data_IF_459646890639
#
_entry.id   IF_459646890639
#
_cell.length_a   1.000
_cell.length_b   1.000
_cell.length_c   1.000
_cell.angle_alpha   90.00
_cell.angle_beta   90.00
_cell.angle_gamma   90.00
#
_symmetry.space_group_name_H-M   'P 1'
#
loop_
_entity.id
_entity.type
_entity.pdbx_description
1 polymer ?
#
# COMPACT_ATOMS: atom_id res chain seq x y z
N UNK A 1 -22.24 -1.45 14.22
CA UNK A 1 -21.71 -1.12 15.85
C UNK A 1 -20.09 -0.92 15.25
N UNK A 2 -19.42 -0.04 16.00
CA UNK A 2 -18.00 -0.15 15.17
C UNK A 2 -17.46 -1.43 16.20
N UNK A 3 -16.53 -2.35 15.14
CA UNK A 3 -15.79 -3.13 15.74
C UNK A 3 -14.38 -2.73 15.55
N UNK A 4 -13.81 -2.79 17.43
CA UNK A 4 -12.69 -1.91 17.20
C UNK A 4 -11.41 -3.64 16.91
N UNK A 5 -10.43 -3.41 16.11
CA UNK A 5 -9.67 -4.47 16.35
C UNK A 5 -8.25 -3.90 16.31
N UNK A 6 -7.28 -4.66 17.31
CA UNK A 6 -6.17 -4.17 17.51
C UNK A 6 -5.12 -5.21 16.68
N UNK A 7 -4.31 -4.70 16.03
CA UNK A 7 -3.01 -5.61 14.84
C UNK A 7 -1.86 -5.05 15.81
N UNK A 8 -0.85 -6.24 15.78
CA UNK A 8 0.41 -5.74 16.15
C UNK A 8 1.25 -6.37 15.22
N UNK A 9 2.60 -5.46 14.98
CA UNK A 9 3.21 -6.17 14.10
C UNK A 9 4.56 -6.07 15.11
N UNK A 10 5.18 -7.09 15.09
CA UNK A 10 6.57 -7.63 15.63
C UNK A 10 7.81 -8.39 14.86
N UNK A 11 9.14 -7.82 15.17
CA UNK A 11 9.89 -8.39 14.66
C UNK A 11 10.18 -9.65 15.48
N UNK A 12 10.17 -10.86 15.69
CA UNK A 12 10.61 -11.96 16.66
C UNK A 12 11.90 -12.40 16.70
N UNK A 13 12.94 -11.50 15.71
CA UNK A 13 14.30 -11.95 16.08
C UNK A 13 14.53 -13.35 16.19
N UNK A 14 13.89 -14.50 15.33
CA UNK A 14 13.79 -16.22 15.45
C UNK A 14 12.86 -16.26 16.90
N UNK A 15 12.26 -17.49 16.31
CA UNK A 15 11.24 -18.48 17.57
C UNK A 15 11.58 -19.77 17.31
N UNK A 16 12.29 -20.73 17.30
CA UNK A 16 12.46 -21.58 17.23
C UNK A 16 12.75 -22.03 18.20
N UNK A 17 13.26 -20.91 19.82
CA UNK A 17 13.44 -21.73 20.99
C UNK A 17 11.94 -21.94 21.70
N UNK A 18 11.60 -22.82 21.69
CA UNK A 18 10.30 -22.94 22.71
C UNK A 18 9.49 -22.59 23.59
N UNK A 19 10.91 -21.75 24.43
CA UNK A 19 10.78 -21.11 25.58
C UNK A 19 10.03 -19.87 24.96
N UNK A 20 10.53 -19.00 24.08
CA UNK A 20 10.58 -17.98 24.08
C UNK A 20 9.52 -17.69 22.75
N UNK A 21 9.05 -18.87 22.14
CA UNK A 21 8.07 -18.81 21.48
C UNK A 21 6.69 -19.04 22.30
N UNK A 22 6.92 -19.96 23.30
CA UNK A 22 5.31 -19.77 24.47
C UNK A 22 5.33 -18.10 25.05
N UNK A 23 6.60 -17.70 25.60
CA UNK A 23 6.37 -16.92 25.88
C UNK A 23 5.35 -14.85 25.10
N UNK A 24 6.27 -15.32 23.73
CA UNK A 24 5.78 -14.38 23.01
C UNK A 24 4.12 -14.62 22.44
N UNK A 25 3.84 -15.80 22.31
CA UNK A 25 2.48 -16.81 21.95
C UNK A 25 1.02 -15.96 23.34
N UNK A 26 2.25 -16.19 24.55
CA UNK A 26 1.45 -16.00 25.80
C UNK A 26 1.13 -14.86 26.20
N UNK A 27 2.09 -14.11 25.50
CA UNK A 27 1.74 -12.22 25.61
C UNK A 27 0.74 -11.83 24.78
N UNK A 28 1.08 -12.29 23.05
CA UNK A 28 -0.05 -11.75 22.44
C UNK A 28 -1.74 -11.87 22.78
N UNK A 29 -1.49 -13.42 23.56
CA UNK A 29 -3.15 -14.11 23.81
C UNK A 29 -3.34 -13.11 25.30
N UNK A 30 -2.41 -12.90 26.21
CA UNK A 30 -2.69 -11.60 27.44
C UNK A 30 -3.41 -10.55 27.30
N UNK A 31 -2.63 -9.82 26.12
CA UNK A 31 -3.07 -8.39 25.65
C UNK A 31 -4.17 -8.50 24.74
N UNK A 32 -5.09 -10.01 24.20
CA UNK A 32 -6.43 -10.37 23.45
C UNK A 32 -6.06 -10.04 21.98
N UNK A 33 -4.86 -10.12 21.46
CA UNK A 33 -4.32 -9.60 20.16
C UNK A 33 -5.44 -10.17 18.91
N UNK A 34 -5.95 -9.90 18.11
CA UNK A 34 -6.96 -10.77 17.10
C UNK A 34 -5.95 -10.94 16.00
N UNK A 35 -5.30 -10.07 16.06
CA UNK A 35 -4.33 -10.22 14.59
C UNK A 35 -2.86 -9.89 14.55
N UNK A 36 -1.85 -10.72 14.93
CA UNK A 36 -0.17 -10.36 15.21
C UNK A 36 0.18 -10.73 13.87
N UNK A 37 1.74 -10.07 13.38
CA UNK A 37 2.43 -10.49 12.30
C UNK A 37 3.09 -9.84 12.66
N UNK A 38 4.34 -11.35 12.47
CA UNK A 38 5.76 -11.69 13.17
C UNK A 38 6.79 -11.52 11.94
N UNK A 39 7.28 -11.21 11.89
CA UNK A 39 8.99 -11.19 11.35
C UNK A 39 10.08 -12.03 11.63
N UNK A 40 10.94 -12.38 11.01
CA UNK A 40 12.40 -12.82 11.56
C UNK A 40 11.67 -14.20 11.99
N UNK A 41 10.97 -14.88 11.77
CA UNK A 41 10.34 -15.83 12.43
C UNK A 41 11.36 -16.99 12.64
N UNK A 42 12.32 -17.30 11.69
CA UNK A 42 13.23 -18.29 11.79
C UNK A 42 13.16 -19.55 11.55
N UNK A 43 11.86 -20.03 10.95
CA UNK A 43 10.78 -21.21 10.93
C UNK A 43 10.92 -21.78 9.62
N UNK A 44 10.86 -22.89 9.81
CA UNK A 44 10.38 -23.75 8.36
C UNK A 44 8.85 -24.13 8.66
N UNK A 45 8.65 -24.49 7.43
CA UNK A 45 6.99 -24.78 6.95
C UNK A 45 6.18 -25.60 8.16
N UNK A 46 7.12 -26.49 8.26
CA UNK A 46 6.41 -27.66 9.33
C UNK A 46 6.50 -26.36 10.91
N UNK A 47 6.85 -25.84 11.14
CA UNK A 47 7.35 -25.13 12.70
C UNK A 47 6.24 -24.00 12.53
N UNK A 48 6.31 -23.46 11.09
CA UNK A 48 5.16 -22.51 11.39
C UNK A 48 3.74 -23.41 12.08
N UNK A 49 3.91 -24.36 11.55
CA UNK A 49 2.44 -24.96 11.34
C UNK A 49 2.30 -25.14 13.25
N UNK A 50 3.43 -25.20 13.53
CA UNK A 50 3.73 -25.21 15.23
C UNK A 50 2.82 -23.82 16.07
N UNK A 51 2.75 -23.02 14.94
CA UNK A 51 2.37 -21.53 15.59
C UNK A 51 0.84 -21.50 15.70
N UNK A 52 0.26 -22.49 15.49
CA UNK A 52 -1.49 -22.67 15.56
C UNK A 52 -2.26 -23.20 16.13
N UNK A 53 -1.85 -22.39 17.59
CA UNK A 53 -2.24 -23.31 19.06
C UNK A 53 -2.87 -22.45 19.64
N UNK A 54 -3.91 -22.74 21.05
CA UNK A 54 -4.56 -22.12 21.95
C UNK A 54 -5.94 -20.89 21.44
N UNK A 55 -5.10 -19.78 20.96
CA UNK A 55 -5.86 -18.80 20.85
C UNK A 55 -6.18 -18.37 19.26
N UNK A 56 -4.83 -18.74 18.32
CA UNK A 56 -4.87 -19.23 16.82
C UNK A 56 -5.39 -19.87 16.15
N UNK A 57 -6.50 -19.33 15.70
CA UNK A 57 -7.65 -19.87 14.61
C UNK A 57 -7.09 -20.23 13.30
N UNK A 58 -6.26 -19.43 13.07
CA UNK A 58 -5.64 -19.50 11.51
C UNK A 58 -4.31 -18.67 11.23
N UNK A 59 -3.36 -19.35 10.78
CA UNK A 59 -2.23 -19.01 10.43
C UNK A 59 -1.82 -18.71 8.92
N UNK A 60 -0.95 -17.79 8.39
CA UNK A 60 -0.55 -17.38 7.34
C UNK A 60 1.16 -17.52 6.89
N UNK A 61 1.74 -18.35 6.52
CA UNK A 61 3.26 -17.67 6.44
C UNK A 61 4.40 -18.12 5.49
N UNK A 62 5.36 -17.25 5.20
CA UNK A 62 6.00 -17.14 4.05
C UNK A 62 7.40 -17.57 4.73
N UNK A 63 7.99 -18.82 4.29
CA UNK A 63 9.47 -19.26 5.14
C UNK A 63 10.22 -19.43 4.20
N UNK A 64 12.20 -19.28 4.68
CA UNK A 64 12.85 -19.06 3.95
C UNK A 64 13.93 -20.39 4.44
N UNK A 65 14.27 -20.34 5.65
CA UNK A 65 14.92 -21.33 6.49
C UNK A 65 15.02 -21.37 7.85
N UNK A 66 15.72 -22.21 9.07
CA UNK A 66 15.59 -22.02 10.25
C UNK A 66 16.62 -21.01 10.59
N UNK A 67 17.28 -20.41 10.10
CA UNK A 67 18.23 -19.77 10.56
C UNK A 67 18.11 -18.28 9.88
N UNK A 68 17.11 -17.19 8.98
CA UNK A 68 17.18 -16.39 8.68
C UNK A 68 15.60 -16.17 7.84
N UNK A 69 15.34 -14.55 7.95
CA UNK A 69 14.12 -14.48 7.68
C UNK A 69 12.69 -15.20 7.78
N UNK A 70 11.68 -15.32 6.80
CA UNK A 70 10.69 -15.88 7.55
C UNK A 70 9.17 -15.08 7.94
N UNK A 71 7.83 -14.97 7.46
CA UNK A 71 7.39 -14.02 8.11
C UNK A 71 6.20 -14.94 8.45
N UNK A 72 5.33 -14.34 9.38
CA UNK A 72 3.53 -14.73 9.94
C UNK A 72 2.74 -14.01 9.81
N UNK A 73 1.77 -14.39 10.02
CA UNK A 73 0.02 -13.56 10.68
C UNK A 73 -1.06 -15.06 11.22
N UNK A 74 -0.81 -14.45 12.65
CA UNK A 74 -1.74 -15.04 13.45
C UNK A 74 -3.23 -14.61 13.26
N UNK A 75 -3.96 -14.94 13.13
CA UNK A 75 -5.49 -14.54 13.19
C UNK A 75 -6.86 -15.40 14.35
N UNK A 76 -6.89 -14.59 15.48
CA UNK A 76 -7.30 -15.13 16.67
C UNK A 76 -8.87 -15.66 16.14
N UNK A 77 -9.04 -17.20 16.56
CA UNK A 77 -10.16 -18.14 16.38
C UNK A 77 -11.18 -17.70 16.28
N UNK A 78 -11.79 -16.27 17.18
CA UNK A 78 -12.98 -15.84 17.54
C UNK A 78 -13.18 -14.86 16.29
N UNK A 79 -12.09 -14.45 15.50
CA UNK A 79 -12.17 -13.33 14.64
C UNK A 79 -12.87 -13.95 13.21
N UNK A 80 -13.77 -13.39 12.61
CA UNK A 80 -14.51 -13.82 11.61
C UNK A 80 -13.99 -13.20 10.62
N UNK A 81 -12.99 -14.08 10.44
CA UNK A 81 -11.78 -13.50 9.23
C UNK A 81 -11.75 -14.86 7.81
N UNK A 82 -12.35 -14.35 6.51
CA UNK A 82 -13.19 -15.45 5.92
C UNK A 82 -11.64 -15.34 4.79
N UNK A 83 -10.84 -16.16 4.36
CA UNK A 83 -9.54 -16.10 3.38
C UNK A 83 -10.24 -16.19 1.85
N UNK A 84 -9.56 -15.56 1.27
CA UNK A 84 -9.73 -15.39 -0.52
C UNK A 84 -8.95 -15.77 -0.89
N UNK A 85 -7.82 -14.86 -0.81
CA UNK A 85 -6.15 -15.20 -1.73
C UNK A 85 -4.94 -15.28 -0.67
N UNK A 86 -3.81 -16.08 -1.21
CA UNK A 86 -2.59 -15.70 -0.72
C UNK A 86 -1.66 -15.52 -2.01
N UNK A 87 -0.69 -14.62 -1.28
CA UNK A 87 0.30 -14.21 -2.03
C UNK A 87 1.71 -14.59 -1.32
N UNK A 88 2.69 -15.68 -1.50
CA UNK A 88 4.06 -15.48 -0.19
C UNK A 88 4.93 -15.47 -1.49
N UNK A 89 5.88 -14.59 -0.72
CA UNK A 89 7.46 -14.58 -1.07
C UNK A 89 8.13 -15.88 -0.93
N UNK A 90 9.16 -16.26 -2.01
CA UNK A 90 9.73 -17.25 -1.73
C UNK A 90 10.97 -16.99 -1.22
N UNK A 91 10.88 -15.77 -0.71
CA UNK A 91 12.05 -15.61 -0.24
C UNK A 91 12.08 -15.47 1.43
N UNK A 92 10.95 -15.25 1.87
CA UNK A 92 10.51 -15.70 3.40
C UNK A 92 10.20 -14.12 4.06
N UNK A 93 10.31 -13.07 2.49
CA UNK A 93 9.91 -11.74 3.52
C UNK A 93 8.81 -11.26 3.26
N UNK A 94 7.89 -11.47 2.93
CA UNK A 94 6.29 -10.87 3.08
C UNK A 94 5.40 -12.40 2.60
N UNK A 95 4.34 -11.98 3.20
CA UNK A 95 3.01 -13.02 2.93
C UNK A 95 2.06 -11.30 2.52
N UNK A 96 0.90 -11.84 1.96
CA UNK A 96 -0.06 -11.24 1.69
C UNK A 96 -1.36 -12.38 1.86
N UNK A 97 -2.12 -11.65 2.38
CA UNK A 97 -3.97 -12.34 2.48
C UNK A 97 -4.99 -11.49 2.02
N UNK A 98 -5.31 -11.97 1.49
CA UNK A 98 -6.82 -11.01 0.90
C UNK A 98 -7.86 -11.99 1.87
N UNK A 99 -8.68 -11.01 2.35
CA UNK A 99 -10.10 -11.88 2.32
C UNK A 99 -11.28 -11.03 3.32
N UNK A 100 -12.23 -11.15 3.58
CA UNK A 100 -13.77 -10.68 4.17
C UNK A 100 -13.19 -10.49 6.06
N UNK A 101 -13.22 -9.66 6.18
CA UNK A 101 -13.40 -9.61 7.76
C UNK A 101 -14.88 -8.53 8.51
N UNK A 102 -15.67 -9.08 8.97
CA UNK A 102 -16.65 -8.58 9.06
C UNK A 102 -17.57 -7.90 7.99
N UNK A 103 -16.95 -9.01 6.55
CA UNK A 103 -18.42 -8.83 5.80
C UNK A 103 -17.27 -7.55 4.59
N UNK A 104 -16.17 -6.90 4.87
CA UNK A 104 -15.41 -6.00 4.14
C UNK A 104 -13.92 -6.61 3.93
N UNK A 105 -13.87 -6.54 2.29
CA UNK A 105 -12.81 -6.59 1.89
C UNK A 105 -11.44 -6.37 2.31
N UNK A 106 -10.66 -6.58 2.90
CA UNK A 106 -9.48 -6.18 3.27
C UNK A 106 -8.47 -7.08 2.68
N UNK A 107 -7.39 -5.99 2.57
CA UNK A 107 -5.60 -6.99 2.52
C UNK A 107 -4.82 -6.70 3.71
N UNK A 108 -4.48 -7.76 4.22
CA UNK A 108 -3.50 -8.02 5.37
C UNK A 108 -2.03 -8.54 4.56
N UNK A 109 -0.86 -7.74 5.13
CA UNK A 109 0.55 -8.12 4.83
C UNK A 109 1.40 -8.06 5.95
N UNK A 110 2.34 -9.13 6.41
CA UNK A 110 3.32 -8.79 7.30
C UNK A 110 4.92 -8.83 5.97
N UNK A 111 5.58 -7.31 6.26
CA UNK A 111 6.75 -7.59 5.26
C UNK A 111 7.49 -7.29 6.21
N UNK A 112 8.80 -8.04 5.73
CA UNK A 112 10.46 -8.10 6.42
C UNK A 112 11.00 -7.31 5.17
N UNK A 113 11.21 -6.04 5.07
CA UNK A 113 12.51 -5.60 3.74
C UNK A 113 13.70 -5.98 3.73
N UNK A 114 14.62 -6.19 3.47
CA UNK A 114 15.84 -6.20 2.99
C UNK A 114 16.47 -5.13 4.12
N UNK A 115 17.78 -5.89 5.00
CA UNK A 115 18.56 -4.59 5.27
C UNK A 115 19.60 -3.66 4.49
N UNK A 116 19.58 -3.78 3.27
CA UNK A 116 20.22 -2.86 2.20
C UNK A 116 18.98 -2.68 1.01
N UNK A 117 19.24 -1.63 -0.07
CA UNK A 117 18.32 -1.43 -1.33
C UNK A 117 17.88 -2.38 -1.80
N UNK A 118 16.94 -2.80 -1.96
CA UNK A 118 17.10 -3.81 -3.39
C UNK A 118 15.59 -3.70 -3.60
N UNK A 119 15.92 -3.20 -5.34
CA UNK A 119 15.08 -2.56 -6.02
C UNK A 119 14.30 -3.96 -6.38
N UNK A 120 14.91 -5.15 -6.60
CA UNK A 120 13.78 -6.16 -6.97
C UNK A 120 12.31 -6.84 -5.89
N UNK A 121 13.13 -6.43 -4.64
CA UNK A 121 12.03 -6.82 -3.96
C UNK A 121 11.24 -5.67 -3.64
N UNK A 122 11.20 -4.75 -4.16
CA UNK A 122 10.17 -3.39 -4.16
C UNK A 122 9.46 -3.56 -5.33
N UNK A 123 9.59 -3.42 -6.45
CA UNK A 123 8.87 -4.26 -7.82
C UNK A 123 7.78 -5.19 -7.88
N UNK A 124 9.23 -6.50 -7.06
CA UNK A 124 8.23 -7.60 -6.78
C UNK A 124 6.76 -7.35 -6.05
N UNK A 125 7.11 -7.01 -4.51
CA UNK A 125 6.10 -6.36 -3.61
C UNK A 125 4.84 -5.67 -4.15
N UNK A 126 5.41 -4.85 -4.78
CA UNK A 126 4.50 -3.50 -5.18
C UNK A 126 3.38 -4.20 -6.36
N UNK A 127 4.13 -4.84 -7.23
CA UNK A 127 3.24 -5.71 -8.75
C UNK A 127 2.35 -7.02 -7.43
N UNK A 128 3.05 -7.91 -6.44
CA UNK A 128 1.84 -9.15 -5.94
C UNK A 128 0.85 -8.22 -5.42
N UNK A 129 1.37 -6.83 -4.20
CA UNK A 129 -0.32 -5.97 -3.21
C UNK A 129 -0.72 -5.73 -4.55
N UNK A 130 -0.69 -4.94 -5.76
CA UNK A 130 -1.69 -4.15 -6.62
C UNK A 130 -2.07 -5.46 -7.23
N UNK A 131 -2.21 -6.89 -7.53
CA UNK A 131 -2.54 -7.73 -8.33
C UNK A 131 -4.10 -7.99 -7.54
N UNK A 132 -3.86 -7.60 -6.04
CA UNK A 132 -4.71 -8.57 -5.19
C UNK A 132 -5.31 -7.31 -4.17
N UNK A 133 -4.96 -6.13 -4.46
CA UNK A 133 -5.39 -4.80 -3.85
C UNK A 133 -7.13 -4.64 -3.38
N UNK A 134 -7.50 -4.47 -2.38
CA UNK A 134 -9.02 -4.11 -2.18
C UNK A 134 -8.78 -3.10 -1.33
N UNK A 135 -10.16 -2.17 -1.00
CA UNK A 135 -10.11 -0.67 -0.83
C UNK A 135 -9.44 -0.75 0.93
N UNK A 136 -9.58 -2.02 1.34
CA UNK A 136 -8.76 -1.34 2.72
C UNK A 136 -7.54 -2.45 2.55
N UNK A 137 -6.36 -1.49 2.90
CA UNK A 137 -5.01 -2.19 2.71
C UNK A 137 -4.54 -1.87 4.17
N UNK A 138 -4.14 -2.88 5.13
CA UNK A 138 -2.99 -3.07 6.02
C UNK A 138 -1.56 -3.67 5.97
N UNK A 139 -0.94 -3.11 6.01
CA UNK A 139 0.15 -3.74 5.65
C UNK A 139 1.14 -3.08 6.90
N UNK A 140 1.65 -4.38 8.03
CA UNK A 140 2.67 -4.17 9.12
C UNK A 140 3.62 -4.64 8.65
N UNK A 141 5.14 -4.19 9.25
CA UNK A 141 6.67 -4.76 9.10
C UNK A 141 7.34 -4.19 9.49
N UNK A 142 8.76 -5.03 9.37
CA UNK A 142 10.05 -4.15 9.56
C UNK A 142 10.40 -4.00 8.43
N UNK A 143 10.45 -2.23 7.88
CA UNK A 143 10.98 -1.88 6.45
C UNK A 143 12.32 -1.80 6.58
N UNK A 144 13.04 -2.09 7.87
CA UNK A 144 14.63 -1.29 7.68
C UNK A 144 15.06 -0.05 7.89
N UNK A 145 14.58 0.59 7.84
CA UNK A 145 14.19 2.12 7.38
C UNK A 145 13.64 3.39 7.99
N UNK A 146 14.12 4.37 8.35
CA UNK A 146 13.21 5.03 9.02
C UNK A 146 12.78 5.92 7.78
N UNK A 147 11.70 6.43 7.80
CA UNK A 147 10.15 7.43 6.69
C UNK A 147 10.44 9.23 6.73
N UNK A 148 11.04 9.35 8.31
CA UNK A 148 11.16 10.43 8.54
C UNK A 148 12.19 10.94 8.96
N UNK A 149 13.84 11.53 8.31
CA UNK A 149 14.79 11.11 8.88
C UNK A 149 14.69 12.05 9.87
N UNK A 150 14.60 13.19 10.49
CA UNK A 150 14.83 13.85 11.62
C UNK A 150 13.81 13.84 13.01
N UNK A 151 12.17 13.04 12.91
CA UNK A 151 11.94 12.20 13.67
C UNK A 151 12.12 10.69 13.98
N UNK A 152 12.19 9.90 12.93
CA UNK A 152 12.69 8.01 13.40
C UNK A 152 13.76 8.05 13.44
N UNK A 153 14.74 8.58 13.89
CA UNK A 153 15.95 8.68 13.96
C UNK A 153 16.84 10.17 15.13
N UNK A 154 17.98 9.58 16.13
CA UNK A 154 18.38 10.48 16.95
C UNK A 154 19.10 11.77 15.71
N UNK A 155 18.85 13.09 16.35
CA UNK A 155 19.11 14.23 15.77
C UNK A 155 20.84 14.01 14.94
N UNK A 156 20.50 13.83 13.58
CA UNK A 156 21.12 13.66 12.45
C UNK A 156 20.95 14.27 11.01
N UNK A 157 20.53 15.33 10.99
CA UNK A 157 19.99 15.52 9.43
C UNK A 157 20.60 15.15 8.07
N UNK A 158 20.07 13.74 8.30
CA UNK A 158 20.69 13.17 6.28
C UNK A 158 19.57 12.96 5.59
N UNK A 159 20.04 13.41 4.35
CA UNK A 159 18.58 12.76 3.30
C UNK A 159 18.23 11.85 3.72
N UNK A 160 16.61 11.20 3.15
CA UNK A 160 16.15 9.78 3.14
C UNK A 160 17.16 8.38 2.49
N UNK A 161 17.54 7.76 2.77
CA UNK A 161 17.79 6.41 2.30
C UNK A 161 17.16 6.29 1.19
N UNK A 162 18.03 5.55 -0.56
CA UNK A 162 17.51 4.94 -1.05
C UNK A 162 15.99 4.15 -0.76
N UNK A 163 16.12 2.99 0.43
CA UNK A 163 15.35 2.42 0.50
C UNK A 163 14.05 2.79 1.63
N UNK A 164 14.44 4.08 1.69
CA UNK A 164 13.22 5.04 2.70
C UNK A 164 12.15 5.66 1.53
N UNK A 165 13.09 5.86 0.71
CA UNK A 165 12.10 6.21 -0.88
C UNK A 165 11.45 5.35 -1.40
N UNK A 166 11.98 4.32 -1.51
CA UNK A 166 11.63 3.10 -2.22
C UNK A 166 9.74 2.91 -1.26
N UNK A 167 10.27 2.58 0.13
CA UNK A 167 8.80 2.52 0.73
C UNK A 167 8.42 3.69 0.91
N UNK A 168 8.61 4.88 0.99
CA UNK A 168 7.93 6.03 0.73
C UNK A 168 7.30 5.83 -0.73
N UNK A 169 7.71 5.43 -1.63
CA UNK A 169 7.21 5.41 -3.23
C UNK A 169 5.94 4.19 -3.46
N UNK A 170 6.12 3.00 -2.24
CA UNK A 170 5.41 2.09 -2.16
C UNK A 170 4.28 2.39 -1.78
N UNK A 171 4.82 3.22 -0.28
CA UNK A 171 3.20 3.71 0.60
C UNK A 171 2.28 4.97 -0.89
N UNK A 172 3.12 5.96 -1.37
CA UNK A 172 2.11 6.17 -2.23
C UNK A 172 1.58 5.94 -3.49
N UNK A 173 2.03 4.49 -3.99
CA UNK A 173 1.59 4.39 -4.98
C UNK A 173 0.12 3.29 -4.96
N UNK A 174 0.24 2.64 -3.71
CA UNK A 174 -0.92 2.08 -2.91
C UNK A 174 -1.98 2.80 -1.80
N UNK A 175 -1.48 4.57 -2.00
CA UNK A 175 -2.54 5.38 -0.86
C UNK A 175 -2.08 4.68 0.58
N UNK A 176 -0.87 4.75 0.57
CA UNK A 176 -0.84 4.02 2.23
C UNK A 176 -0.07 5.07 3.50
N UNK A 177 -0.54 5.22 4.57
CA UNK A 177 0.17 6.05 5.83
C UNK A 177 0.49 5.35 6.61
N UNK A 178 1.76 5.86 7.56
CA UNK A 178 2.22 5.76 8.53
C UNK A 178 0.71 6.06 9.57
N UNK A 179 0.25 5.14 9.94
CA UNK A 179 -0.91 5.22 11.18
C UNK A 179 -0.28 5.73 12.42
N UNK A 180 1.02 5.43 12.79
CA UNK A 180 2.30 6.01 14.15
C UNK A 180 2.13 7.30 14.21
N UNK A 181 2.59 7.37 12.82
CA UNK A 181 2.62 9.20 12.69
C UNK A 181 1.78 9.93 12.28
N UNK A 182 0.64 9.60 11.91
CA UNK A 182 -0.83 10.33 11.40
C UNK A 182 -1.07 10.68 13.05
N UNK A 183 -1.02 9.76 14.01
CA UNK A 183 -1.11 10.30 14.98
C UNK A 183 -0.18 10.81 16.74
N UNK A 184 1.02 10.86 16.17
CA UNK A 184 1.99 11.36 16.92
C UNK A 184 2.94 11.83 15.90
N UNK A 185 2.49 13.46 15.13
CA UNK A 185 3.60 13.81 14.11
C UNK A 185 4.57 14.22 14.48
N UNK A 186 4.94 14.68 15.73
CA UNK A 186 6.54 15.76 16.48
C UNK A 186 6.90 14.36 17.05
N UNK A 187 6.26 13.42 17.84
CA UNK A 187 7.05 12.24 18.70
C UNK A 187 8.05 11.55 18.42
N UNK A 188 8.87 11.60 18.89
CA UNK A 188 10.23 11.25 18.84
C UNK A 188 10.25 9.69 19.46
N UNK A 189 9.80 8.55 19.04
CA UNK A 189 9.88 7.26 19.58
C UNK A 189 10.54 6.30 18.50
N UNK A 190 11.20 5.04 18.84
CA UNK A 190 11.89 4.14 17.94
C UNK A 190 11.32 2.93 18.55
N UNK A 191 11.81 1.86 17.26
CA UNK A 191 11.35 0.42 17.67
C UNK A 191 12.35 -0.55 17.58
N UNK A 192 13.50 0.03 17.74
CA UNK A 192 14.94 -0.89 17.23
C UNK A 192 16.09 -0.20 17.79
N UNK A 193 17.19 -0.95 18.30
CA UNK A 193 18.49 -0.30 18.82
C UNK A 193 19.95 -0.87 18.78
N UNK A 194 20.14 -0.26 17.47
CA UNK A 194 21.35 -1.37 17.37
C UNK A 194 22.70 -1.02 18.37
N UNK A 195 23.21 -2.26 18.82
CA UNK A 195 23.74 -1.99 19.47
C UNK A 195 25.61 -1.69 18.67
N UNK A 196 25.95 -2.16 17.65
CA UNK A 196 27.20 -2.23 16.70
C UNK A 196 27.25 -0.30 17.43
N UNK A 197 26.19 0.46 16.68
CA UNK A 197 26.35 1.76 16.53
C UNK A 197 25.51 2.43 17.55
N UNK A 198 25.48 1.64 18.66
CA UNK A 198 24.70 2.75 19.74
C UNK A 198 23.66 3.49 19.33
N UNK A 199 22.60 3.15 18.68
CA UNK A 199 21.76 4.27 17.75
C UNK A 199 20.25 3.42 17.88
N UNK A 200 19.00 4.46 18.03
CA UNK A 200 17.80 4.14 17.82
C UNK A 200 17.53 4.45 16.88
N UNK A 201 16.95 3.89 16.24
CA UNK A 201 15.69 4.25 14.99
C UNK A 201 13.90 3.46 15.11
N UNK A 202 13.10 4.31 14.33
CA UNK A 202 11.82 3.67 14.38
C UNK A 202 11.91 3.19 12.55
N UNK A 203 11.73 1.49 12.96
CA UNK A 203 11.53 1.29 11.58
C UNK A 203 10.76 -0.17 11.24
N UNK A 204 10.02 -0.56 12.28
CA UNK A 204 8.66 -1.10 12.27
C UNK A 204 7.23 -0.13 12.50
N UNK A 205 6.63 -0.47 11.17
CA UNK A 205 5.61 0.23 11.06
C UNK A 205 4.23 -0.80 10.47
N UNK A 206 3.37 0.24 11.07
CA UNK A 206 1.45 -0.38 10.48
C UNK A 206 1.19 0.79 9.40
N UNK A 207 0.94 0.83 8.37
CA UNK A 207 0.87 1.35 7.23
C UNK A 207 -0.62 1.02 6.78
N UNK A 208 -1.36 1.91 6.54
CA UNK A 208 -2.89 1.84 6.18
C UNK A 208 -3.44 2.67 5.13
N UNK A 209 -4.18 2.06 4.16
CA UNK A 209 -5.25 2.90 3.44
C UNK A 209 -6.25 3.54 4.16
N UNK A 210 -6.27 4.76 4.00
CA UNK A 210 -7.54 5.80 4.49
C UNK A 210 -8.12 6.45 3.78
N UNK A 211 -9.55 6.11 4.44
CA UNK A 211 -10.54 6.93 2.94
C UNK A 211 -10.25 8.14 3.99
N UNK A 212 -9.90 9.15 3.07
CA UNK A 212 -9.86 10.84 3.60
C UNK A 212 -11.08 11.15 4.24
N UNK A 213 -12.33 10.21 3.95
CA UNK A 213 -13.82 10.26 5.04
C UNK A 213 -13.40 10.20 6.62
N UNK A 214 -12.18 9.75 6.62
CA UNK A 214 -12.11 8.48 7.95
C UNK A 214 -11.51 9.18 9.00
N UNK A 215 -10.30 10.38 8.53
CA UNK A 215 -9.24 11.23 9.21
C UNK A 215 -9.73 11.38 10.33
N UNK A 216 -8.84 11.39 11.78
CA UNK A 216 -9.76 11.99 13.18
C UNK A 216 -9.66 13.77 12.81
N UNK A 217 -11.10 14.06 13.93
CA UNK A 217 -11.62 15.13 13.71
C UNK A 217 -10.38 16.77 13.68
N UNK A 218 -9.52 16.17 14.54
CA UNK A 218 -8.14 17.52 14.92
C UNK A 218 -7.47 17.75 12.91
N UNK A 219 -7.65 16.25 12.42
CA UNK A 219 -7.03 16.25 10.54
C UNK A 219 -8.05 16.94 10.01
N UNK A 220 -9.12 16.81 10.43
CA UNK A 220 -10.33 17.02 9.63
C UNK A 220 -10.92 17.99 9.70
N UNK A 221 -10.32 19.29 10.46
CA UNK A 221 -10.96 20.73 10.87
C UNK A 221 -9.66 21.56 10.91
N UNK A 222 -8.43 20.63 10.60
CA UNK A 222 -7.40 21.65 9.83
C UNK A 222 -7.47 22.54 8.92
N UNK A 223 -7.49 23.74 8.98
CA UNK A 223 -7.77 24.80 7.82
C UNK A 223 -6.41 24.38 6.53
N UNK A 224 -5.35 23.93 7.06
CA UNK A 224 -4.45 24.01 5.99
C UNK A 224 -3.96 22.39 5.11
N UNK A 225 -4.44 21.28 6.50
CA UNK A 225 -4.22 19.85 6.21
C UNK A 225 -4.99 19.54 5.41
N UNK A 226 -6.58 19.40 5.88
CA UNK A 226 -7.34 19.14 4.56
C UNK A 226 -7.67 19.64 3.09
N UNK A 227 -7.28 20.47 2.96
CA UNK A 227 -7.63 21.51 2.03
C UNK A 227 -6.00 20.82 1.00
N UNK A 228 -5.14 20.57 1.81
CA UNK A 228 -3.54 20.13 1.20
C UNK A 228 -4.12 18.43 0.55
N UNK A 229 -4.75 17.81 1.71
CA UNK A 229 -4.94 16.24 1.60
C UNK A 229 -5.95 16.40 0.57
N UNK A 230 -6.95 17.21 -0.09
CA UNK A 230 -7.99 16.73 -0.64
C UNK A 230 -6.89 17.40 -2.15
N UNK A 231 -6.28 18.01 -1.96
CA UNK A 231 -5.76 18.85 -3.36
C UNK A 231 -4.72 17.81 -3.61
N UNK A 232 -3.95 17.24 -3.07
CA UNK A 232 -2.93 15.86 -3.36
C UNK A 232 -3.34 14.95 -3.62
N UNK A 233 -4.78 14.69 -3.11
CA UNK A 233 -5.53 13.25 -3.22
C UNK A 233 -5.90 13.58 -4.97
N UNK A 234 -6.65 14.84 -5.14
CA UNK A 234 -6.59 15.25 -6.36
C UNK A 234 -5.85 15.41 -7.77
N UNK A 235 -4.42 15.83 -7.07
CA UNK A 235 -3.50 15.63 -8.03
C UNK A 235 -3.10 14.20 -8.30
N UNK A 236 -3.06 13.34 -7.26
CA UNK A 236 -2.54 12.16 -7.30
C UNK A 236 -4.02 10.98 -8.45
N UNK A 237 -4.99 11.86 -8.29
CA UNK A 237 -6.23 11.65 -9.36
C UNK A 237 -6.10 11.95 -10.43
N UNK A 238 -5.40 13.13 -11.16
CA UNK A 238 -5.29 13.94 -12.34
C UNK A 238 -3.70 13.08 -12.86
N UNK A 239 -3.12 12.08 -12.43
CA UNK A 239 -2.03 11.50 -12.85
C UNK A 239 -2.31 10.32 -12.98
N UNK A 240 -3.44 9.33 -12.88
CA UNK A 240 -4.06 7.70 -13.70
C UNK A 240 -2.52 6.53 -13.03
N UNK A 241 -2.53 7.07 -11.74
CA UNK A 241 -1.88 6.01 -10.83
C UNK A 241 -3.31 5.85 -10.25
N UNK A 242 -4.40 3.98 -10.91
CA UNK A 242 -5.19 3.91 -10.26
C UNK A 242 -5.07 3.97 -8.89
N UNK A 243 -5.47 4.41 -7.56
CA UNK A 243 -6.26 4.87 -7.51
C UNK A 243 -7.03 6.22 -8.08
N UNK A 244 -6.84 6.45 -8.81
CA UNK A 244 -7.34 7.93 -9.87
C UNK A 244 -7.32 8.50 -11.48
N UNK A 245 -7.74 9.40 -11.62
CA UNK A 245 -8.21 9.84 -12.94
C UNK A 245 -7.34 10.96 -13.75
N UNK A 246 -6.87 10.74 -15.00
CA UNK A 246 -5.67 11.77 -15.66
C UNK A 246 -6.14 11.83 -17.77
N UNK A 247 -4.79 13.24 -17.62
CA UNK A 247 -5.21 13.29 -18.98
C UNK A 247 -4.25 12.92 -19.90
N UNK A 248 -3.22 11.92 -19.68
CA UNK A 248 -1.90 11.25 -19.99
C UNK A 248 -2.68 9.99 -20.56
N UNK A 249 -4.05 9.62 -20.12
CA UNK A 249 -4.41 8.49 -20.87
C UNK A 249 -4.99 8.09 -22.19
N UNK A 250 -4.59 6.76 -22.81
CA UNK A 250 -5.02 6.28 -24.05
C UNK A 250 -6.22 6.89 -24.28
N UNK A 251 -7.04 7.15 -25.85
CA UNK A 251 -7.86 6.72 -26.26
C UNK A 251 -8.69 6.07 -26.41
N UNK A 252 -7.19 5.36 -27.17
CA UNK A 252 -7.63 3.74 -27.81
C UNK A 252 -7.45 2.65 -26.42
N UNK A 253 -8.26 1.84 -26.20
CA UNK A 253 -8.05 0.70 -25.29
C UNK A 253 -7.91 1.15 -24.07
N UNK A 254 -8.42 2.34 -23.64
CA UNK A 254 -8.67 2.05 -22.29
C UNK A 254 -10.18 1.88 -21.71
N UNK A 255 -9.63 0.98 -21.14
CA UNK A 255 -11.04 -0.14 -20.03
C UNK A 255 -12.02 0.45 -19.32
N UNK A 256 -11.46 2.11 -18.83
CA UNK A 256 -12.21 2.86 -17.94
C UNK A 256 -13.19 4.15 -18.92
N UNK A 257 -12.99 3.83 -20.22
CA UNK A 257 -13.65 4.40 -21.09
C UNK A 257 -14.65 4.40 -21.86
N UNK A 258 -15.84 3.59 -21.54
CA UNK A 258 -16.84 3.05 -22.23
C UNK A 258 -17.67 3.73 -23.78
N UNK A 259 -16.92 3.28 -25.35
CA UNK A 259 -17.15 3.46 -26.41
C UNK A 259 -18.32 3.44 -26.26
N UNK A 260 -19.27 4.48 -26.73
CA UNK A 260 -21.04 4.34 -27.37
C UNK A 260 -20.70 4.56 -28.77
N UNK A 261 -19.34 4.42 -29.49
CA UNK A 261 -19.75 4.81 -30.86
C UNK A 261 -18.27 3.81 -31.50
N UNK A 262 -18.35 3.50 -32.72
CA UNK A 262 -17.46 2.91 -33.44
C UNK A 262 -16.24 2.54 -33.11
N UNK A 263 -14.96 1.95 -32.64
CA UNK A 263 -14.06 2.07 -32.61
C UNK A 263 -12.92 2.92 -33.18
N UNK A 264 -13.42 2.56 -34.82
CA UNK A 264 -12.76 3.36 -36.10
C UNK A 264 -12.19 4.67 -36.20
N UNK A 265 -13.63 5.97 -35.89
CA UNK A 265 -13.29 7.06 -35.61
C UNK A 265 -11.91 7.54 -34.14
N UNK A 266 -11.78 6.34 -33.44
CA UNK A 266 -10.47 7.24 -32.58
C UNK A 266 -9.37 6.56 -33.05
N UNK A 267 -9.37 5.13 -34.01
CA UNK A 267 -8.09 4.88 -34.73
C UNK A 267 -8.00 5.97 -35.82
N UNK A 268 -8.61 6.59 -36.63
CA UNK A 268 -8.77 7.73 -37.22
C UNK A 268 -7.76 9.04 -36.57
N UNK A 269 -8.40 9.35 -35.02
CA UNK A 269 -7.69 10.22 -34.32
C UNK A 269 -5.87 9.90 -33.96
N UNK A 270 -6.20 9.11 -33.31
CA UNK A 270 -4.45 8.38 -33.12
C UNK A 270 -3.60 8.33 -34.44
N UNK A 271 -4.32 8.27 -36.17
CA UNK A 271 -3.28 8.43 -37.01
C UNK A 271 -2.86 9.77 -37.40
N UNK A 272 -3.79 10.34 -36.47
CA UNK A 272 -3.70 11.95 -36.52
C UNK A 272 -2.58 12.66 -35.28
N UNK A 273 -2.16 12.12 -34.70
CA UNK A 273 -1.62 11.99 -33.57
C UNK A 273 -2.31 12.67 -32.27
N UNK A 274 -3.54 12.21 -32.25
CA UNK A 274 -4.46 12.85 -30.97
C UNK A 274 -4.44 11.67 -30.01
N UNK A 275 -3.42 11.33 -29.11
CA UNK A 275 -3.45 9.69 -28.82
C UNK A 275 -3.61 9.51 -27.30
N UNK A 276 -3.41 10.65 -27.07
CA UNK A 276 -4.36 10.70 -25.13
C UNK A 276 -4.92 12.04 -25.17
N UNK A 277 -5.89 11.82 -24.00
CA UNK A 277 -6.98 13.55 -23.76
C UNK A 277 -5.63 14.45 -23.76
N UNK A 278 -4.72 14.37 -23.15
CA UNK A 278 -4.41 15.71 -23.18
C UNK A 278 -3.93 16.40 -24.49
N UNK A 279 -3.90 15.80 -25.71
CA UNK A 279 -3.51 16.03 -26.71
C UNK A 279 -4.98 16.94 -27.41
N UNK A 280 -6.08 16.86 -26.58
CA UNK A 280 -7.28 17.84 -26.84
C UNK A 280 -7.20 19.21 -25.68
N UNK A 281 -6.21 19.44 -25.21
CA UNK A 281 -6.16 20.51 -24.38
C UNK A 281 -5.34 21.66 -24.95
N UNK A 282 -5.56 23.14 -24.87
CA UNK A 282 -4.64 24.08 -25.57
C UNK A 282 -4.61 25.35 -24.24
N UNK A 283 -3.35 25.82 -23.74
CA UNK A 283 -3.36 26.56 -22.81
C UNK A 283 -4.30 26.32 -21.44
N UNK A 284 -4.37 25.67 -21.00
CA UNK A 284 -4.82 24.53 -19.64
C UNK A 284 -6.62 24.27 -20.39
N UNK A 285 -7.10 24.72 -21.45
CA UNK A 285 -8.32 24.49 -21.60
C UNK A 285 -8.68 23.53 -22.43
N UNK A 286 -9.89 22.59 -22.57
CA UNK A 286 -10.34 21.95 -23.68
C UNK A 286 -10.53 22.58 -24.74
N UNK A 287 -10.29 22.22 -25.56
CA UNK A 287 -9.97 22.48 -26.80
C UNK A 287 -11.91 22.71 -27.30
N UNK A 288 -12.31 23.72 -27.67
CA UNK A 288 -13.67 22.82 -28.76
C UNK A 288 -13.60 22.58 -30.21
N UNK A 289 -14.85 21.48 -30.34
CA UNK A 289 -14.64 21.01 -31.77
C UNK A 289 -14.14 21.24 -32.65
N UNK A 290 -14.67 22.48 -32.90
CA UNK A 290 -13.91 23.39 -34.38
C UNK A 290 -12.45 23.71 -33.91
N UNK A 291 -11.76 24.08 -33.30
CA UNK A 291 -10.58 23.83 -32.76
C UNK A 291 -9.65 22.52 -32.98
N UNK A 292 -10.33 21.59 -32.40
CA UNK A 292 -9.66 20.38 -32.56
C UNK A 292 -9.87 19.70 -34.29
N UNK A 293 -10.64 20.11 -34.49
CA UNK A 293 -10.61 19.98 -36.10
C UNK A 293 -10.04 20.76 -37.14
N UNK A 294 -10.04 22.14 -36.76
CA UNK A 294 -8.60 23.18 -37.21
C UNK A 294 -7.52 22.63 -37.28
N UNK A 295 -6.90 21.59 -35.96
CA UNK A 295 -5.64 21.44 -35.59
C UNK A 295 -5.61 19.88 -35.75
N UNK A 296 -6.06 19.55 -35.84
CA UNK A 296 -5.82 18.01 -36.46
C UNK A 296 -6.85 17.42 -37.24
N UNK A 297 -6.95 18.61 -38.13
CA UNK A 297 -8.05 17.84 -39.51
C UNK A 297 -9.12 17.02 -39.47
N UNK A 298 -9.93 17.21 -38.42
CA UNK A 298 -10.80 16.28 -38.06
C UNK A 298 -12.32 16.65 -39.26
N UNK A 299 -12.98 15.60 -39.56
CA UNK A 299 -14.34 15.25 -40.46
C UNK A 299 -15.43 16.10 -39.01
N UNK A 300 -16.39 16.46 -39.59
CA UNK A 300 -17.36 16.72 -38.80
C UNK A 300 -18.83 16.09 -38.23
N UNK A 301 -17.93 14.52 -38.97
CA UNK A 301 -18.78 13.40 -38.33
C UNK A 301 -17.96 12.93 -37.53
N UNK A 302 -16.81 13.63 -36.64
CA UNK A 302 -16.52 12.73 -35.33
C UNK A 302 -16.62 13.53 -34.29
N UNK A 303 -18.16 14.78 -34.55
CA UNK A 303 -18.13 15.53 -33.34
C UNK A 303 -18.64 14.83 -31.95
N UNK A 304 -19.45 13.70 -32.39
CA UNK A 304 -20.12 12.66 -31.32
C UNK A 304 -19.18 11.75 -30.51
N UNK A 305 -18.01 11.24 -31.37
CA UNK A 305 -17.02 10.78 -30.15
C UNK A 305 -16.16 11.80 -29.73
N UNK A 306 -15.86 13.03 -30.49
CA UNK A 306 -15.54 14.20 -29.48
C UNK A 306 -16.21 14.77 -28.08
N UNK A 307 -17.54 14.87 -28.20
CA UNK A 307 -18.42 14.84 -26.99
C UNK A 307 -17.98 13.47 -26.57
N UNK A 308 -17.93 12.31 -26.69
CA UNK A 308 -17.51 11.37 -25.42
C UNK A 308 -16.31 11.19 -24.92
N UNK A 309 -15.50 11.92 -25.73
CA UNK A 309 -13.58 11.84 -24.82
C UNK A 309 -14.14 13.33 -24.09
N UNK A 310 -15.15 14.41 -24.13
CA UNK A 310 -15.17 15.76 -23.42
C UNK A 310 -16.28 15.08 -22.02
N UNK A 311 -16.49 14.32 -22.15
CA UNK A 311 -17.59 14.25 -20.93
C UNK A 311 -17.17 13.02 -20.32
N UNK A 312 -15.70 12.40 -20.93
CA UNK A 312 -15.13 11.40 -19.94
C UNK A 312 -14.05 12.03 -19.16
#
# INVERSE_FOLDING_TARGET
MAHNITIITLNVKGINHVVKRHKILSSLKKDRVPIALLQETHLTDSEHLKLKRDWVGQIYYSSFNSKSRGVAKLIHKNLPFTLNTIVRDTDGRFILITGLLYGEQILLASVYAPNTFDRLFYSNLLAKTSSVCPNHVIIGGDFNCGLSPETDYPPKSQPPSKMAKATMDFCSDLGLFDTWRLCNPHVKDFTFFSHPHFSLSRIDYILLSIDLADLPLGVRNNFILMPTLKVWHNIAAHVRRRGFSSALQPLIRNKAFLLGIDISIFDDWCSKNIRFICDLFERGGFMAFNQVQIKYNLPQKHFFGFLQVRHF
#
